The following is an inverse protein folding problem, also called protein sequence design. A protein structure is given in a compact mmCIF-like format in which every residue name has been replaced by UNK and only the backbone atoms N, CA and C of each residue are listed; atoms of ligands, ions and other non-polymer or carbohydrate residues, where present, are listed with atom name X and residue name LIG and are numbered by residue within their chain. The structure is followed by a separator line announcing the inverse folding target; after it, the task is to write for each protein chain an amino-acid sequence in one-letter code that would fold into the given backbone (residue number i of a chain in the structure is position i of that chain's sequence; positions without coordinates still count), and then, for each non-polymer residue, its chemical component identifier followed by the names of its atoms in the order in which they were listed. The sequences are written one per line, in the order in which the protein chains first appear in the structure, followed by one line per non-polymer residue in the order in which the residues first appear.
data_IF_826869574304
#
_entry.id   IF_826869574304
#
_cell.length_a   1.000
_cell.length_b   1.000
_cell.length_c   1.000
_cell.angle_alpha   90.00
_cell.angle_beta   90.00
_cell.angle_gamma   90.00
#
_symmetry.space_group_name_H-M   'P 1'
#
loop_
_entity.id
_entity.type
_entity.pdbx_description
1 polymer ?
#
# COMPACT_ATOMS: atom_id res chain seq x y z
N UNK A 1 -18.84 27.04 18.77
CA UNK A 1 -18.27 26.16 17.52
C UNK A 1 -17.05 26.07 17.83
N UNK A 2 -16.78 24.88 18.19
CA UNK A 2 -15.89 23.50 18.56
C UNK A 2 -16.45 22.51 19.72
N UNK A 3 -15.84 21.17 19.50
CA UNK A 3 -16.26 20.27 18.74
C UNK A 3 -16.81 19.09 19.48
N UNK A 4 -17.17 17.96 18.76
CA UNK A 4 -17.50 16.78 19.24
C UNK A 4 -17.55 15.72 18.15
N UNK A 5 -16.88 14.78 17.20
CA UNK A 5 -16.55 13.11 17.85
C UNK A 5 -17.25 12.56 17.30
N UNK A 6 -16.73 11.60 15.79
CA UNK A 6 -17.47 10.47 15.67
C UNK A 6 -16.89 9.93 15.78
N UNK A 7 -16.79 8.22 17.26
CA UNK A 7 -17.71 7.36 16.86
C UNK A 7 -17.12 6.21 16.22
N UNK A 8 -16.47 5.27 16.80
CA UNK A 8 -15.27 4.27 16.35
C UNK A 8 -16.86 3.44 15.64
N UNK A 9 -15.85 2.50 14.70
CA UNK A 9 -16.70 1.36 14.15
C UNK A 9 -17.10 0.23 15.14
N UNK A 10 -16.27 0.31 16.11
CA UNK A 10 -16.43 -0.65 17.70
C UNK A 10 -18.05 -0.33 17.77
N UNK A 11 -18.66 0.94 17.62
CA UNK A 11 -20.10 1.48 18.11
C UNK A 11 -20.77 1.17 17.04
N UNK A 12 -20.58 0.79 15.81
CA UNK A 12 -21.24 0.30 15.05
C UNK A 12 -22.03 -1.37 15.16
N UNK A 13 -20.73 -1.85 15.70
CA UNK A 13 -21.41 -3.46 16.06
C UNK A 13 -21.50 -3.56 17.55
N UNK A 14 -21.58 -2.65 17.96
CA UNK A 14 -22.69 -2.23 19.57
C UNK A 14 -24.39 -1.64 19.18
N UNK A 15 -24.64 -1.26 17.77
CA UNK A 15 -25.62 -0.90 17.51
C UNK A 15 -26.47 -1.46 16.49
N UNK A 16 -26.15 -3.50 16.63
CA UNK A 16 -27.07 -3.75 15.96
C UNK A 16 -27.71 -4.60 17.43
N UNK A 17 -29.24 -4.98 17.35
CA UNK A 17 -30.21 -5.54 18.23
C UNK A 17 -29.08 -6.94 18.24
N UNK A 18 -28.73 -7.42 19.50
CA UNK A 18 -28.49 -8.61 19.59
C UNK A 18 -29.52 -9.58 20.48
N UNK A 19 -29.43 -10.87 20.45
CA UNK A 19 -30.57 -11.56 21.25
C UNK A 19 -29.95 -11.29 22.62
N UNK A 20 -30.91 -11.03 23.79
CA UNK A 20 -30.50 -11.04 25.36
C UNK A 20 -30.02 -12.30 25.31
N UNK A 21 -28.47 -12.36 25.90
CA UNK A 21 -28.02 -13.46 26.51
C UNK A 21 -28.55 -13.72 27.96
N UNK A 22 -29.42 -15.06 27.90
CA UNK A 22 -29.47 -15.64 28.83
C UNK A 22 -28.64 -16.73 29.35
N UNK A 23 -27.22 -15.54 29.82
CA UNK A 23 -26.03 -16.16 30.69
C UNK A 23 -26.63 -15.55 31.96
N UNK A 24 -27.56 -16.54 32.89
CA UNK A 24 -27.34 -16.65 33.97
C UNK A 24 -26.22 -16.81 34.45
N UNK A 25 -25.37 -16.54 35.50
CA UNK A 25 -23.94 -17.08 35.75
C UNK A 25 -24.58 -17.93 37.17
N UNK A 26 -23.85 -19.18 36.53
CA UNK A 26 -24.14 -20.43 37.33
C UNK A 26 -23.34 -20.09 38.74
N UNK A 27 -24.13 -19.93 40.12
CA UNK A 27 -23.71 -20.05 41.73
C UNK A 27 -22.54 -20.39 41.40
N UNK A 28 -21.68 -21.09 40.80
CA UNK A 28 -20.69 -21.84 40.88
C UNK A 28 -19.52 -20.69 40.13
N UNK A 29 -19.92 -19.84 39.13
CA UNK A 29 -19.10 -18.84 38.27
C UNK A 29 -19.06 -17.74 39.24
N UNK A 30 -20.20 -17.04 39.95
CA UNK A 30 -20.17 -16.22 40.49
C UNK A 30 -19.28 -16.57 41.80
N UNK A 31 -19.47 -17.36 42.90
CA UNK A 31 -18.47 -17.92 43.74
C UNK A 31 -16.69 -17.80 43.25
N UNK A 32 -16.86 -18.03 41.89
CA UNK A 32 -15.12 -18.45 41.37
C UNK A 32 -14.54 -17.10 41.20
N UNK A 33 -15.41 -15.92 40.68
CA UNK A 33 -14.66 -14.72 40.60
C UNK A 33 -14.66 -13.59 42.18
N UNK A 34 -15.94 -14.00 42.70
CA UNK A 34 -15.72 -13.53 44.04
C UNK A 34 -14.36 -14.11 44.90
N UNK A 35 -14.10 -15.53 44.58
CA UNK A 35 -12.69 -15.73 45.37
C UNK A 35 -11.45 -15.53 44.40
N UNK A 36 -11.29 -15.09 43.42
CA UNK A 36 -10.09 -14.18 42.26
C UNK A 36 -10.41 -12.91 43.19
N UNK A 37 -11.24 -12.39 43.10
CA UNK A 37 -11.44 -10.58 43.61
C UNK A 37 -10.93 -10.74 44.99
N UNK A 38 -11.03 -11.83 45.73
CA UNK A 38 -10.68 -11.44 47.43
C UNK A 38 -9.09 -12.22 47.27
N UNK A 39 -8.75 -13.03 46.49
CA UNK A 39 -7.00 -13.34 46.45
C UNK A 39 -6.75 -12.10 46.13
N UNK A 40 -6.87 -11.46 44.60
CA UNK A 40 -6.09 -10.33 43.97
C UNK A 40 -6.04 -9.15 45.12
N UNK A 41 -7.38 -9.22 45.97
CA UNK A 41 -7.09 -7.35 47.02
C UNK A 41 -6.58 -7.79 48.31
N UNK A 42 -6.37 -9.56 48.17
CA UNK A 42 -5.46 -10.12 49.91
C UNK A 42 -3.68 -9.78 49.41
N UNK A 43 -3.72 -10.09 48.28
CA UNK A 43 -1.79 -9.77 47.51
C UNK A 43 -2.09 -8.15 46.83
N UNK A 44 -2.74 -7.66 46.82
CA UNK A 44 -2.82 -5.83 46.35
C UNK A 44 -1.30 -5.24 46.56
N UNK A 45 -0.35 -5.04 46.02
CA UNK A 45 1.14 -4.73 46.05
C UNK A 45 2.37 -5.41 46.64
N UNK A 46 2.36 -6.55 46.76
CA UNK A 46 3.14 -7.29 47.20
C UNK A 46 3.56 -7.82 45.62
N UNK A 47 5.66 -7.36 45.82
CA UNK A 47 6.52 -7.70 44.50
C UNK A 47 6.45 -8.87 43.71
N UNK A 48 6.24 -9.82 44.45
CA UNK A 48 6.15 -11.16 43.90
C UNK A 48 4.92 -12.06 44.38
N UNK A 49 4.04 -12.78 43.98
CA UNK A 49 2.96 -13.60 44.09
C UNK A 49 3.98 -15.19 45.06
N UNK A 50 3.11 -15.60 46.19
CA UNK A 50 3.31 -16.76 46.22
C UNK A 50 3.09 -18.19 45.81
N UNK A 51 3.79 -19.23 44.96
CA UNK A 51 3.50 -19.72 43.90
C UNK A 51 2.77 -20.50 44.54
N UNK A 52 2.02 -20.58 45.55
CA UNK A 52 0.37 -21.05 45.90
C UNK A 52 -0.25 -20.72 45.72
N UNK A 53 -0.32 -19.14 45.43
CA UNK A 53 -1.21 -18.10 45.34
C UNK A 53 -1.15 -18.16 44.07
N UNK A 54 -0.18 -18.09 43.37
CA UNK A 54 -0.48 -17.58 41.53
C UNK A 54 -1.08 -18.77 40.96
N UNK A 55 -0.62 -19.97 41.33
CA UNK A 55 -1.00 -21.28 40.80
C UNK A 55 -2.84 -21.35 40.96
N UNK A 56 -3.26 -20.93 42.67
CA UNK A 56 -4.31 -20.88 42.89
C UNK A 56 -5.21 -20.07 41.50
N UNK A 57 -4.69 -18.55 41.44
CA UNK A 57 -5.47 -18.10 40.56
C UNK A 57 -5.24 -18.22 38.82
N UNK A 58 -4.16 -19.02 39.16
CA UNK A 58 -4.06 -20.17 37.49
C UNK A 58 -5.31 -20.92 37.40
N UNK A 59 -5.69 -21.63 38.25
CA UNK A 59 -6.83 -22.59 38.54
C UNK A 59 -8.17 -22.09 38.18
N UNK A 60 -8.75 -21.15 39.02
CA UNK A 60 -9.73 -20.17 38.76
C UNK A 60 -9.89 -19.52 37.81
N UNK A 61 -8.90 -19.03 36.74
CA UNK A 61 -8.68 -18.43 35.45
C UNK A 61 -9.00 -19.42 34.55
N UNK A 62 -8.38 -20.47 34.63
CA UNK A 62 -8.70 -22.16 33.85
C UNK A 62 -10.32 -22.39 34.10
N UNK A 63 -11.01 -22.21 35.25
CA UNK A 63 -12.24 -22.59 35.38
C UNK A 63 -13.05 -22.07 35.15
N UNK A 64 -12.91 -20.34 34.81
CA UNK A 64 -13.37 -19.17 34.15
C UNK A 64 -13.82 -19.21 33.03
N UNK A 65 -12.91 -19.69 32.30
CA UNK A 65 -12.73 -19.65 30.65
C UNK A 65 -12.97 -21.05 30.47
N UNK A 66 -13.11 -22.21 31.19
CA UNK A 66 -13.84 -23.28 30.86
C UNK A 66 -15.67 -23.00 31.27
N UNK A 67 -16.14 -21.89 31.74
CA UNK A 67 -17.61 -21.39 31.37
C UNK A 67 -17.72 -20.63 30.34
N UNK A 68 -16.78 -19.86 29.91
CA UNK A 68 -16.60 -19.23 28.55
C UNK A 68 -17.02 -19.77 27.80
N UNK A 69 -15.74 -20.55 27.48
CA UNK A 69 -15.81 -21.53 26.12
C UNK A 69 -16.78 -22.97 26.09
N UNK A 70 -18.01 -22.43 26.91
CA UNK A 70 -18.64 -23.94 26.78
C UNK A 70 -20.02 -23.63 25.78
N UNK A 71 -20.13 -24.34 24.65
CA UNK A 71 -21.31 -24.07 23.79
C UNK A 71 -22.31 -23.61 24.02
N UNK A 72 -22.83 -21.92 23.64
CA UNK A 72 -24.21 -21.32 23.52
C UNK A 72 -25.30 -22.02 23.53
N UNK A 73 -26.81 -22.21 24.63
CA UNK A 73 -27.27 -23.34 24.21
C UNK A 73 -28.30 -22.03 23.39
N UNK A 74 -28.89 -22.72 22.37
CA UNK A 74 -29.22 -21.55 21.47
C UNK A 74 -31.15 -21.63 21.53
N UNK A 75 -32.20 -20.89 21.91
CA UNK A 75 -33.29 -21.74 21.74
C UNK A 75 -34.02 -22.01 20.03
N UNK A 76 -34.54 -22.92 19.93
CA UNK A 76 -34.59 -23.56 18.41
C UNK A 76 -35.70 -22.71 17.81
N UNK A 77 -36.43 -21.54 18.32
CA UNK A 77 -36.84 -20.51 17.97
C UNK A 77 -35.52 -19.21 17.12
N UNK A 78 -34.96 -19.30 17.95
CA UNK A 78 -33.58 -18.08 17.77
C UNK A 78 -32.71 -18.72 16.58
N UNK A 79 -32.63 -20.09 16.51
CA UNK A 79 -31.71 -21.14 15.27
C UNK A 79 -32.29 -20.96 13.97
N UNK A 80 -33.84 -20.66 14.13
CA UNK A 80 -34.66 -20.36 12.71
C UNK A 80 -34.28 -18.95 11.96
N UNK A 81 -33.92 -18.29 12.98
CA UNK A 81 -33.56 -16.59 12.19
C UNK A 81 -33.05 -16.21 12.60
N UNK A 82 -31.65 -16.53 13.50
CA UNK A 82 -30.49 -16.27 13.44
C UNK A 82 -29.68 -16.48 12.67
N UNK A 83 -28.52 -15.57 11.92
CA UNK A 83 -27.32 -15.52 10.80
C UNK A 83 -26.28 -16.28 11.89
N UNK A 84 -24.90 -16.41 10.77
CA UNK A 84 -23.45 -16.66 11.15
C UNK A 84 -23.17 -15.41 10.37
N UNK A 85 -22.59 -15.01 11.41
CA UNK A 85 -21.46 -13.62 10.78
C UNK A 85 -19.98 -14.30 11.15
N UNK A 86 -18.81 -14.54 10.02
CA UNK A 86 -17.73 -15.01 9.75
C UNK A 86 -16.72 -14.19 9.97
N UNK A 87 -15.64 -13.83 10.48
CA UNK A 87 -14.74 -12.82 10.28
C UNK A 87 -13.36 -13.84 10.23
N UNK A 88 -12.50 -13.01 9.83
CA UNK A 88 -10.74 -13.27 10.05
C UNK A 88 -10.15 -12.80 11.01
N UNK A 89 -10.10 -13.12 12.05
CA UNK A 89 -9.34 -12.29 13.06
C UNK A 89 -7.84 -11.52 12.65
N UNK A 90 -7.23 -10.90 13.48
CA UNK A 90 -6.26 -10.44 13.54
C UNK A 90 -4.88 -11.18 12.61
N UNK A 91 -5.00 -12.24 13.49
CA UNK A 91 -4.07 -13.67 13.22
C UNK A 91 -4.38 -14.50 12.17
N UNK A 92 -5.41 -14.41 11.10
CA UNK A 92 -5.99 -15.29 10.33
C UNK A 92 -6.98 -15.82 10.69
N UNK A 93 -7.13 -16.22 11.74
CA UNK A 93 -8.14 -17.00 12.44
C UNK A 93 -9.55 -17.16 12.41
N UNK A 94 -10.26 -18.13 11.74
CA UNK A 94 -11.90 -17.89 11.36
C UNK A 94 -12.23 -17.52 12.90
N UNK A 95 -12.85 -16.14 12.90
CA UNK A 95 -14.15 -16.34 14.03
C UNK A 95 -15.40 -16.04 13.88
N UNK A 96 -16.16 -17.10 14.36
CA UNK A 96 -17.75 -17.28 14.30
C UNK A 96 -18.52 -17.18 15.57
N UNK A 97 -19.28 -15.94 14.82
CA UNK A 97 -20.08 -15.36 15.76
C UNK A 97 -21.59 -15.89 15.70
N UNK A 98 -21.82 -16.80 16.54
CA UNK A 98 -23.73 -16.79 16.00
C UNK A 98 -24.78 -16.37 16.83
N UNK A 99 -25.90 -16.02 16.17
CA UNK A 99 -26.55 -15.33 17.04
C UNK A 99 -27.10 -14.18 16.37
N UNK A 100 -26.49 -13.75 15.22
CA UNK A 100 -26.95 -12.59 14.60
C UNK A 100 -28.34 -12.38 13.97
N UNK A 101 -29.17 -11.80 14.22
CA UNK A 101 -30.17 -11.77 13.52
C UNK A 101 -30.20 -10.42 12.49
N UNK A 102 -30.85 -10.42 11.21
CA UNK A 102 -31.17 -9.07 10.85
C UNK A 102 -32.21 -8.39 11.31
N UNK A 103 -32.23 -7.21 11.20
CA UNK A 103 -32.91 -6.06 11.11
C UNK A 103 -34.82 -6.51 11.38
N UNK A 104 -34.68 -6.85 9.83
CA UNK A 104 -35.81 -7.34 9.06
C UNK A 104 -36.97 -8.56 9.97
N UNK A 105 -35.99 -8.88 10.48
CA UNK A 105 -36.16 -10.61 11.10
C UNK A 105 -36.49 -10.71 12.78
N UNK A 106 -36.45 -9.67 13.25
CA UNK A 106 -36.89 -9.30 14.38
C UNK A 106 -37.79 -9.82 14.58
N UNK A 107 -38.64 -10.47 15.77
CA UNK A 107 -39.80 -11.03 16.05
C UNK A 107 -39.98 -9.66 17.04
N UNK A 108 -41.10 -8.98 16.03
CA UNK A 108 -42.05 -7.93 16.43
C UNK A 108 -42.69 -8.34 18.20
N UNK A 109 -42.40 -8.36 19.39
CA UNK A 109 -43.49 -8.00 20.45
C UNK A 109 -44.71 -7.68 20.42
N UNK A 110 -45.84 -8.48 20.12
CA UNK A 110 -46.98 -8.00 19.75
C UNK A 110 -47.51 -7.99 21.17
N UNK A 111 -47.29 -6.69 21.78
CA UNK A 111 -48.32 -6.06 22.89
C UNK A 111 -49.84 -6.84 22.66
N UNK A 112 -50.59 -7.36 23.68
CA UNK A 112 -51.74 -8.04 23.72
C UNK A 112 -52.70 -7.13 22.99
N UNK A 113 -53.56 -7.71 22.19
CA UNK A 113 -55.07 -7.80 22.30
C UNK A 113 -55.95 -7.19 21.22
N UNK A 114 -56.69 -7.99 20.45
CA UNK A 114 -58.09 -7.40 20.16
C UNK A 114 -58.42 -8.24 18.38
N UNK A 115 -59.68 -8.73 18.70
CA UNK A 115 -60.22 -9.40 17.89
C UNK A 115 -60.63 -8.73 16.41
N UNK A 116 -61.02 -9.45 15.03
CA UNK A 116 -60.84 -8.97 13.84
C UNK A 116 -62.22 -9.32 13.20
N UNK A 117 -62.55 -7.89 12.51
CA UNK A 117 -63.92 -7.55 11.08
C UNK A 117 -63.27 -7.51 9.99
N UNK A 118 -63.00 -7.34 8.81
CA UNK A 118 -63.85 -8.04 7.55
C UNK A 118 -64.18 -6.86 6.59
N UNK A 119 -64.36 -6.93 5.42
CA UNK A 119 -65.45 -6.48 4.14
C UNK A 119 -65.06 -5.32 3.68
N UNK A 120 -64.78 -5.38 2.54
CA UNK A 120 -65.49 -4.66 1.18
C UNK A 120 -64.63 -3.32 0.95
N UNK A 121 -64.15 -3.49 -0.32
CA UNK A 121 -64.46 -3.47 -1.69
C UNK A 121 -64.84 -2.23 -2.18
N UNK A 122 -64.11 -1.70 -3.70
CA UNK A 122 -65.45 -1.54 -4.60
C UNK A 122 -64.34 -0.44 -6.02
N UNK A 123 -64.11 -1.10 -6.99
CA UNK A 123 -63.84 -0.87 -7.82
C UNK A 123 -63.85 0.74 -8.42
N UNK A 124 -62.85 1.89 -9.48
CA UNK A 124 -63.18 1.80 -10.70
C UNK A 124 -62.15 2.90 -11.19
N UNK A 125 -61.40 2.41 -12.36
CA UNK A 125 -60.64 3.20 -13.32
C UNK A 125 -60.71 5.05 -13.27
N UNK A 126 -59.51 5.03 -13.85
CA UNK A 126 -59.05 6.57 -13.93
C UNK A 126 -57.71 6.30 -15.16
N UNK A 127 -57.72 6.67 -16.36
CA UNK A 127 -56.74 6.60 -17.43
C UNK A 127 -55.87 7.97 -17.43
N UNK A 128 -54.56 7.87 -17.19
CA UNK A 128 -53.91 8.62 -18.67
C UNK A 128 -52.09 8.42 -18.22
N UNK A 129 -51.37 8.05 -19.41
CA UNK A 129 -49.72 8.32 -19.57
C UNK A 129 -49.85 9.08 -20.87
N UNK A 130 -48.55 9.16 -21.02
CA UNK A 130 -47.73 9.81 -20.28
C UNK A 130 -46.86 10.93 -20.51
N UNK A 131 -46.17 11.59 -19.52
CA UNK A 131 -45.55 12.73 -19.51
C UNK A 131 -43.79 12.83 -19.24
N UNK A 132 -43.06 13.07 -20.57
CA UNK A 132 -41.12 12.66 -20.48
C UNK A 132 -41.18 13.97 -20.47
N UNK A 133 -40.31 14.64 -19.47
CA UNK A 133 -39.58 15.84 -19.18
C UNK A 133 -38.26 15.55 -19.57
N UNK A 134 -37.75 16.13 -20.58
CA UNK A 134 -36.42 16.68 -21.45
C UNK A 134 -36.20 17.56 -20.74
N UNK A 135 -35.09 17.65 -19.65
CA UNK A 135 -34.67 19.36 -19.54
C UNK A 135 -33.48 19.24 -19.99
N UNK A 136 -33.55 20.37 -20.95
CA UNK A 136 -32.06 20.85 -21.80
C UNK A 136 -31.82 22.67 -21.49
N UNK A 137 -30.43 22.34 -21.78
CA UNK A 137 -29.87 23.47 -21.44
C UNK A 137 -29.49 24.62 -19.74
N UNK A 138 -28.58 24.40 -19.70
CA UNK A 138 -27.33 25.77 -19.00
C UNK A 138 -26.51 25.07 -19.10
N UNK A 139 -25.12 25.72 -19.83
CA UNK A 139 -23.44 25.43 -19.85
C UNK A 139 -23.60 27.23 -19.53
N UNK A 140 -23.21 27.48 -18.19
CA UNK A 140 -22.25 28.69 -18.04
C UNK A 140 -22.39 29.26 -16.55
N UNK A 141 -21.07 29.39 -15.74
CA UNK A 141 -20.90 29.62 -14.77
C UNK A 141 -19.79 29.24 -13.61
N UNK A 142 -19.03 29.43 -13.78
CA UNK A 142 -17.43 28.96 -12.98
C UNK A 142 -17.53 30.24 -12.24
N UNK A 143 -18.28 30.27 -11.27
CA UNK A 143 -18.09 31.08 -9.54
C UNK A 143 -16.71 31.21 -9.65
N UNK A 144 -15.81 32.23 -9.61
CA UNK A 144 -14.43 32.37 -9.08
C UNK A 144 -14.90 32.90 -7.65
N UNK A 145 -14.38 31.66 -7.06
CA UNK A 145 -14.23 32.33 -5.72
C UNK A 145 -13.25 33.07 -5.51
N UNK A 146 -12.97 34.19 -4.85
CA UNK A 146 -11.97 35.43 -4.57
C UNK A 146 -10.58 34.62 -4.07
N UNK A 147 -9.45 34.43 -4.52
CA UNK A 147 -8.48 34.19 -4.57
C UNK A 147 -7.57 35.11 -3.13
N UNK A 148 -8.32 34.39 -2.19
CA UNK A 148 -7.59 34.97 -0.57
C UNK A 148 -6.34 34.55 -0.82
N UNK A 149 -5.18 35.36 -0.79
CA UNK A 149 -4.01 34.92 -0.95
C UNK A 149 -3.51 34.53 0.43
N UNK A 150 -3.74 33.07 0.70
CA UNK A 150 -3.27 32.18 1.47
C UNK A 150 -2.12 31.63 1.03
N UNK A 151 -0.91 32.18 1.39
CA UNK A 151 0.94 32.33 1.00
C UNK A 151 0.97 30.36 0.88
N UNK A 152 0.42 29.73 1.40
CA UNK A 152 0.14 28.57 1.76
C UNK A 152 -0.05 27.58 0.57
N UNK A 153 1.23 26.79 0.14
CA UNK A 153 1.34 25.74 -0.82
C UNK A 153 0.14 24.96 -1.04
N UNK A 154 -0.45 24.81 -1.42
CA UNK A 154 -2.45 23.67 -1.19
C UNK A 154 -1.23 22.41 -1.97
N UNK A 155 -2.09 21.33 -1.34
CA UNK A 155 -1.43 19.75 -1.98
C UNK A 155 -1.99 19.67 -3.23
N UNK A 156 -1.34 18.89 -4.23
CA UNK A 156 -1.68 18.42 -5.23
C UNK A 156 -2.67 18.00 -5.49
N UNK A 157 -3.68 18.13 -6.83
CA UNK A 157 -5.11 17.53 -6.54
C UNK A 157 -4.71 16.04 -7.06
N UNK A 158 -5.91 15.58 -6.11
CA UNK A 158 -5.98 14.37 -5.85
C UNK A 158 -5.47 13.58 -7.10
N UNK A 159 -6.45 13.56 -8.23
CA UNK A 159 -6.63 13.04 -9.47
C UNK A 159 -5.41 13.51 -10.28
N UNK A 160 -4.95 14.15 -10.07
CA UNK A 160 -3.49 15.03 -10.79
C UNK A 160 -2.38 13.84 -10.20
N UNK A 161 -2.22 13.72 -8.48
CA UNK A 161 -1.43 12.39 -7.86
C UNK A 161 -1.60 11.22 -8.49
N UNK A 162 -3.01 10.48 -8.90
CA UNK A 162 -2.96 9.89 -9.35
C UNK A 162 -2.43 9.68 -10.47
N UNK A 163 -2.69 10.07 -11.81
CA UNK A 163 -2.55 10.26 -13.23
C UNK A 163 -0.96 10.41 -12.77
N UNK A 164 -0.12 11.10 -12.19
CA UNK A 164 1.09 10.96 -12.29
C UNK A 164 1.82 9.47 -11.74
N UNK A 165 1.07 9.43 -10.62
CA UNK A 165 2.03 7.48 -10.20
C UNK A 165 1.28 6.77 -10.83
N UNK A 166 0.26 7.26 -12.43
CA UNK A 166 -0.06 6.02 -12.86
C UNK A 166 1.23 6.39 -13.67
N UNK A 167 2.19 7.32 -13.92
CA UNK A 167 3.46 7.13 -15.60
C UNK A 167 4.31 6.46 -14.25
N UNK A 168 4.40 6.82 -13.36
CA UNK A 168 5.51 6.23 -12.57
C UNK A 168 5.38 4.37 -12.85
N UNK A 169 4.26 4.56 -12.49
CA UNK A 169 3.82 2.38 -11.97
C UNK A 169 4.23 2.62 -13.77
N UNK A 170 4.05 2.72 -14.81
CA UNK A 170 4.30 2.24 -16.25
C UNK A 170 5.95 2.22 -16.45
N UNK A 171 6.35 3.60 -16.24
CA UNK A 171 8.02 3.51 -16.02
C UNK A 171 8.87 2.78 -15.39
N UNK A 172 8.44 2.35 -14.22
CA UNK A 172 8.77 1.37 -13.38
C UNK A 172 8.87 -0.13 -13.71
N UNK A 173 7.81 -0.91 -14.54
CA UNK A 173 7.18 -1.53 -14.83
C UNK A 173 8.37 -1.70 -16.52
N UNK A 174 8.67 -0.96 -16.68
CA UNK A 174 9.14 -0.71 -18.45
C UNK A 174 10.41 -0.75 -17.59
N UNK A 175 11.08 -0.28 -16.61
CA UNK A 175 12.67 -0.66 -16.04
C UNK A 175 12.76 -1.80 -15.33
N UNK A 176 11.89 -2.12 -15.03
CA UNK A 176 11.88 -3.55 -14.02
C UNK A 176 11.68 -4.69 -15.46
N UNK A 177 11.00 -4.41 -16.28
CA UNK A 177 11.38 -5.28 -17.53
C UNK A 177 12.39 -5.65 -18.04
N UNK A 178 13.27 -4.04 -18.26
CA UNK A 178 14.46 -3.96 -18.72
C UNK A 178 15.95 -4.66 -18.28
N UNK A 179 15.40 -4.84 -16.57
CA UNK A 179 16.09 -5.92 -15.49
C UNK A 179 16.43 -7.09 -15.24
N UNK A 180 16.68 -8.14 -15.86
CA UNK A 180 15.72 -9.40 -15.15
C UNK A 180 16.48 -9.60 -13.55
N UNK A 181 17.93 -9.30 -13.64
CA UNK A 181 18.02 -9.63 -12.22
C UNK A 181 17.50 -9.05 -11.31
N UNK A 182 17.03 -7.57 -11.10
CA UNK A 182 16.41 -6.90 -10.30
C UNK A 182 14.83 -7.49 -10.07
N UNK A 183 14.03 -7.93 -11.44
CA UNK A 183 12.78 -8.64 -11.27
C UNK A 183 12.55 -10.24 -10.61
N UNK A 184 13.77 -10.88 -10.98
CA UNK A 184 14.13 -11.86 -10.54
C UNK A 184 13.94 -11.94 -8.81
N UNK A 185 15.22 -10.80 -8.24
CA UNK A 185 14.76 -10.21 -6.82
C UNK A 185 13.83 -9.92 -6.27
N UNK A 186 12.58 -9.31 -6.97
CA UNK A 186 11.48 -8.81 -6.79
C UNK A 186 10.96 -9.91 -6.85
N UNK A 187 10.55 -10.76 -7.39
CA UNK A 187 9.57 -11.78 -7.40
C UNK A 187 10.19 -12.96 -6.11
N UNK A 188 11.43 -13.20 -5.85
CA UNK A 188 12.02 -14.05 -4.81
C UNK A 188 11.90 -13.19 -3.19
N UNK A 189 11.84 -12.21 -3.78
CA UNK A 189 11.56 -11.12 -2.35
C UNK A 189 9.88 -11.89 -1.84
N UNK A 190 9.31 -11.53 -2.73
CA UNK A 190 7.76 -11.75 -2.40
C UNK A 190 7.49 -13.33 -2.17
N UNK A 191 8.19 -13.81 -3.16
CA UNK A 191 7.95 -15.22 -2.86
C UNK A 191 8.07 -15.42 -1.23
N UNK A 192 9.41 -15.40 -0.78
CA UNK A 192 10.30 -15.33 0.54
C UNK A 192 9.09 -14.40 1.71
N UNK A 193 8.66 -13.51 1.40
CA UNK A 193 7.80 -13.26 2.46
C UNK A 193 6.47 -13.52 2.34
N UNK A 194 5.70 -13.98 1.36
CA UNK A 194 4.11 -14.76 1.55
C UNK A 194 4.98 -16.71 2.27
N UNK A 195 5.84 -16.86 2.05
CA UNK A 195 6.23 -17.98 2.32
C UNK A 195 6.48 -18.34 4.21
N UNK A 196 7.49 -17.12 4.49
CA UNK A 196 8.00 -17.40 5.35
C UNK A 196 7.02 -15.84 6.51
N UNK A 197 6.13 -15.15 6.43
CA UNK A 197 5.40 -13.99 7.05
C UNK A 197 4.13 -14.77 6.88
N UNK A 198 3.54 -15.60 8.24
CA UNK A 198 2.27 -16.83 8.30
C UNK A 198 1.07 -16.08 7.06
N UNK A 199 1.09 -16.85 6.16
CA UNK A 199 -0.17 -16.91 4.89
C UNK A 199 -0.26 -18.38 4.59
N UNK A 200 -0.86 -19.17 5.59
CA UNK A 200 -1.10 -20.39 4.54
C UNK A 200 -2.43 -20.59 4.60
N UNK A 201 -3.28 -21.21 3.62
CA UNK A 201 -3.45 -22.53 3.33
C UNK A 201 -3.63 -23.24 1.81
N UNK A 202 -3.07 -23.98 1.64
CA UNK A 202 -3.42 -25.45 0.77
C UNK A 202 -2.98 -24.60 -0.56
N UNK A 203 -1.74 -24.98 -1.18
CA UNK A 203 -1.47 -24.84 -2.27
C UNK A 203 0.12 -25.81 -2.71
N UNK A 204 0.25 -26.33 -3.83
CA UNK A 204 1.65 -26.62 -4.42
C UNK A 204 2.96 -26.00 -4.88
N UNK A 205 2.55 -24.64 -5.87
CA UNK A 205 2.54 -23.41 -6.07
C UNK A 205 1.59 -22.58 -6.52
N UNK A 206 1.52 -21.40 -5.90
CA UNK A 206 1.17 -20.27 -6.05
C UNK A 206 2.07 -18.90 -6.18
N UNK A 207 2.18 -18.35 -7.65
CA UNK A 207 2.17 -17.16 -8.04
C UNK A 207 1.14 -16.81 -8.76
N UNK A 208 1.33 -15.46 -8.42
CA UNK A 208 0.28 -14.59 -9.48
C UNK A 208 0.53 -13.18 -9.67
N UNK A 209 0.69 -13.03 -10.65
CA UNK A 209 1.07 -11.56 -11.40
C UNK A 209 -0.08 -11.05 -12.16
N UNK A 210 -0.28 -10.04 -11.32
CA UNK A 210 -2.02 -9.29 -12.05
C UNK A 210 -1.79 -8.04 -12.46
N UNK A 211 -1.97 -7.99 -13.88
CA UNK A 211 -2.00 -6.59 -14.73
C UNK A 211 -2.47 -5.43 -13.53
N UNK A 212 -1.99 -4.29 -13.50
CA UNK A 212 -2.37 -3.24 -12.99
C UNK A 212 -3.08 -2.38 -13.59
N UNK A 213 -4.69 -2.26 -13.61
CA UNK A 213 -5.32 -1.26 -14.13
C UNK A 213 -5.52 0.39 -13.60
N UNK A 214 -5.08 1.11 -14.41
CA UNK A 214 -5.59 2.27 -13.99
C UNK A 214 -6.98 2.63 -14.23
N UNK A 215 -7.97 2.66 -13.46
CA UNK A 215 -9.11 3.80 -13.68
C UNK A 215 -9.08 4.86 -14.04
N UNK A 216 -8.06 6.02 -14.02
CA UNK A 216 -7.53 7.14 -13.94
C UNK A 216 -6.11 7.04 -14.44
N UNK A 217 -6.17 8.02 -15.70
CA UNK A 217 -5.15 7.51 -16.39
C UNK A 217 -4.89 9.11 -17.68
N UNK A 218 -3.92 9.88 -16.99
CA UNK A 218 -3.46 10.74 -17.87
C UNK A 218 -3.47 10.18 -19.78
N UNK A 219 -4.05 11.28 -20.14
CA UNK A 219 -4.82 11.13 -22.01
C UNK A 219 -3.30 11.22 -22.47
N UNK A 220 -1.89 11.51 -21.84
CA UNK A 220 -0.73 10.83 -22.51
C UNK A 220 -0.05 9.89 -22.34
N UNK A 221 -0.49 9.53 -21.15
CA UNK A 221 -0.06 8.52 -20.45
C UNK A 221 0.66 6.93 -21.78
N UNK A 222 -0.08 6.77 -22.46
CA UNK A 222 -0.25 5.62 -23.71
C UNK A 222 0.78 6.33 -25.03
N UNK A 223 0.79 7.70 -25.04
CA UNK A 223 2.27 8.06 -26.12
C UNK A 223 3.43 8.42 -25.37
N UNK A 224 3.60 8.67 -23.90
CA UNK A 224 4.75 7.95 -23.45
C UNK A 224 6.10 7.29 -23.80
N UNK A 225 6.95 7.29 -24.07
CA UNK A 225 8.26 6.23 -24.24
C UNK A 225 8.01 4.80 -23.68
N UNK A 226 8.09 4.95 -22.23
CA UNK A 226 7.86 4.17 -21.61
C UNK A 226 6.62 3.09 -21.71
N UNK A 227 5.46 3.60 -21.71
CA UNK A 227 4.11 3.07 -22.47
C UNK A 227 4.61 2.37 -23.64
N UNK A 228 5.17 3.14 -24.48
CA UNK A 228 5.49 2.43 -26.24
C UNK A 228 6.17 1.29 -26.18
N UNK A 229 7.29 1.39 -25.38
CA UNK A 229 8.52 0.54 -24.93
C UNK A 229 7.54 -0.59 -24.33
N UNK A 230 6.75 -0.79 -23.46
CA UNK A 230 6.06 -1.61 -23.15
C UNK A 230 5.32 -2.37 -24.11
N UNK A 231 4.60 -2.05 -24.85
CA UNK A 231 3.82 -2.66 -25.58
C UNK A 231 4.45 -2.95 -27.00
N UNK A 232 5.77 -2.29 -27.34
CA UNK A 232 6.48 -3.21 -28.57
C UNK A 232 7.44 -4.48 -27.84
N UNK A 233 7.74 -4.67 -26.28
CA UNK A 233 8.05 -5.82 -25.66
C UNK A 233 7.18 -6.72 -25.98
N UNK A 234 5.95 -6.28 -25.43
CA UNK A 234 4.96 -7.80 -25.04
C UNK A 234 4.14 -7.72 -26.82
N UNK A 235 4.23 -6.98 -27.48
CA UNK A 235 4.23 -7.53 -28.97
C UNK A 235 5.25 -8.17 -29.69
N UNK A 236 6.54 -7.49 -29.01
CA UNK A 236 7.71 -8.85 -29.26
C UNK A 236 7.27 -10.23 -28.92
N UNK A 237 7.21 -10.24 -27.64
CA UNK A 237 6.89 -11.75 -27.09
C UNK A 237 5.66 -12.56 -27.46
N UNK A 238 4.67 -11.47 -27.51
CA UNK A 238 3.38 -12.25 -28.20
C UNK A 238 3.42 -12.85 -29.53
N UNK A 239 4.72 -12.30 -30.48
CA UNK A 239 4.61 -12.99 -31.66
C UNK A 239 5.67 -14.17 -31.69
N UNK A 240 6.26 -14.34 -30.53
CA UNK A 240 7.22 -15.27 -30.85
C UNK A 240 6.58 -16.70 -30.02
N UNK A 241 5.03 -16.20 -28.99
CA UNK A 241 4.90 -17.31 -28.36
C UNK A 241 3.76 -18.41 -28.91
N UNK A 242 4.11 -19.52 -29.00
CA UNK A 242 3.17 -20.72 -29.43
C UNK A 242 1.62 -20.48 -28.84
N UNK A 243 1.12 -20.73 -29.92
CA UNK A 243 -0.44 -20.60 -29.93
C UNK A 243 -1.18 -21.99 -28.68
N UNK A 244 -0.32 -23.19 -28.91
CA UNK A 244 -0.67 -24.25 -28.17
C UNK A 244 -0.02 -24.86 -26.60
N UNK A 245 -0.88 -24.63 -25.80
CA UNK A 245 -0.79 -24.83 -24.48
C UNK A 245 -0.10 -26.01 -24.25
N UNK A 246 0.20 -27.12 -24.61
CA UNK A 246 1.18 -27.94 -24.49
C UNK A 246 2.47 -27.54 -25.22
N UNK A 247 2.96 -26.91 -26.13
CA UNK A 247 3.66 -26.34 -26.93
C UNK A 247 4.56 -25.11 -25.85
N UNK A 248 3.87 -24.61 -25.20
CA UNK A 248 4.82 -23.49 -24.66
C UNK A 248 5.58 -23.90 -23.30
N UNK A 249 5.44 -25.50 -22.87
CA UNK A 249 6.21 -25.86 -21.91
C UNK A 249 7.73 -25.96 -22.71
N UNK A 250 7.98 -26.74 -23.37
CA UNK A 250 8.92 -27.22 -24.50
C UNK A 250 9.39 -25.71 -24.73
N UNK A 251 8.81 -25.14 -25.32
CA UNK A 251 9.48 -23.99 -25.83
C UNK A 251 9.91 -23.02 -24.75
N UNK A 252 9.34 -23.06 -23.84
CA UNK A 252 10.01 -22.30 -22.10
C UNK A 252 11.20 -23.11 -21.71
N UNK A 253 11.22 -24.41 -21.85
CA UNK A 253 12.55 -25.33 -21.74
C UNK A 253 13.73 -25.24 -22.41
N UNK A 254 13.51 -24.97 -23.98
CA UNK A 254 13.84 -24.52 -24.96
C UNK A 254 15.01 -22.96 -24.96
N UNK A 255 14.46 -22.28 -24.26
CA UNK A 255 14.58 -21.28 -24.34
C UNK A 255 15.83 -20.69 -23.49
N UNK A 256 17.25 -20.17 -23.89
CA UNK A 256 18.51 -19.94 -23.41
C UNK A 256 17.92 -19.37 -22.14
N UNK A 257 18.94 -19.16 -20.88
CA UNK A 257 18.71 -18.41 -19.56
C UNK A 257 18.77 -16.98 -19.95
N UNK A 258 19.59 -16.55 -20.61
CA UNK A 258 19.08 -15.10 -21.01
C UNK A 258 17.61 -14.79 -21.43
N UNK A 259 16.91 -15.63 -22.68
CA UNK A 259 15.88 -14.82 -22.85
C UNK A 259 14.80 -15.41 -22.02
N UNK A 260 15.14 -16.71 -21.29
CA UNK A 260 14.38 -16.91 -20.32
C UNK A 260 13.64 -15.98 -18.83
N UNK A 261 15.01 -15.44 -18.57
CA UNK A 261 15.68 -14.65 -17.46
C UNK A 261 14.63 -12.98 -18.56
N UNK A 262 14.81 -13.09 -19.57
CA UNK A 262 14.08 -11.48 -19.92
C UNK A 262 12.43 -11.98 -19.80
N UNK A 263 11.97 -12.74 -20.19
CA UNK A 263 10.49 -13.23 -20.40
C UNK A 263 10.06 -13.59 -19.28
N UNK A 264 10.90 -13.78 -18.13
CA UNK A 264 10.44 -13.89 -16.35
C UNK A 264 10.57 -12.42 -16.18
N UNK A 265 11.43 -11.18 -16.48
CA UNK A 265 11.44 -10.15 -15.70
C UNK A 265 10.24 -9.39 -16.58
N UNK A 266 9.81 -9.36 -17.98
CA UNK A 266 8.96 -8.98 -18.57
C UNK A 266 7.46 -9.37 -18.01
N UNK A 267 7.27 -10.47 -17.76
CA UNK A 267 5.94 -11.42 -16.88
C UNK A 267 5.94 -10.37 -15.18
N UNK A 268 7.09 -10.27 -14.97
CA UNK A 268 6.99 -9.82 -13.51
C UNK A 268 6.48 -8.07 -13.45
N UNK A 269 7.06 -7.74 -14.68
CA UNK A 269 6.84 -6.20 -14.66
C UNK A 269 5.37 -6.17 -14.56
N UNK A 270 4.71 -6.52 -15.06
CA UNK A 270 2.72 -6.80 -15.15
C UNK A 270 2.41 -6.09 -13.52
N UNK A 271 3.08 -7.03 -12.90
CA UNK A 271 2.95 -6.54 -11.26
C UNK A 271 3.01 -5.73 -10.30
N UNK A 272 4.13 -4.69 -11.39
CA UNK A 272 4.37 -3.66 -10.27
C UNK A 272 3.41 -2.47 -10.12
N UNK A 273 3.22 -2.32 -8.97
CA UNK A 273 1.88 -1.09 -8.51
C UNK A 273 2.84 -0.24 -8.16
N UNK A 274 2.95 1.22 -8.48
CA UNK A 274 3.62 2.20 -7.54
C UNK A 274 2.42 3.32 -7.50
N UNK A 275 1.24 2.85 -7.99
CA UNK A 275 0.11 3.56 -7.90
C UNK A 275 -0.49 4.38 -6.73
N UNK A 276 -0.67 5.53 -6.51
CA UNK A 276 -1.68 6.08 -5.03
C UNK A 276 -2.84 5.60 -5.76
N UNK A 277 -3.93 5.64 -4.23
CA UNK A 277 -4.96 4.96 -4.43
C UNK A 277 -5.36 5.92 -2.66
N UNK A 278 -6.66 6.44 -2.87
CA UNK A 278 -6.77 7.02 -1.67
C UNK A 278 -7.03 6.00 -0.56
N UNK A 279 -6.87 6.06 0.88
CA UNK A 279 -6.40 4.85 1.57
C UNK A 279 -8.14 5.43 2.62
N UNK A 280 -8.62 4.29 2.55
CA UNK A 280 -10.30 4.40 2.73
C UNK A 280 -10.45 2.66 4.16
N UNK A 281 -10.50 3.82 5.35
CA UNK A 281 -10.68 2.64 6.35
C UNK A 281 -12.10 1.72 6.31
N UNK A 282 -13.10 2.27 5.25
CA UNK A 282 -14.06 1.67 5.49
C UNK A 282 -14.52 0.64 4.15
N UNK A 283 -13.05 0.31 3.37
CA UNK A 283 -13.23 -0.29 2.35
C UNK A 283 -12.62 -1.91 2.75
N UNK A 284 -13.18 -3.24 3.07
CA UNK A 284 -12.67 -4.33 3.05
C UNK A 284 -12.14 -4.58 1.81
N UNK A 285 -12.02 -3.74 0.63
CA UNK A 285 -10.44 -4.77 -0.13
C UNK A 285 -10.01 -2.90 -0.39
N UNK A 286 -10.03 -1.94 0.00
CA UNK A 286 -9.14 -0.77 -0.12
C UNK A 286 -8.24 -0.72 0.62
N UNK A 287 -7.39 -0.07 -0.02
CA UNK A 287 -5.75 -0.29 0.45
C UNK A 287 -5.86 0.78 1.92
N UNK A 288 -4.84 0.66 3.03
CA UNK A 288 -4.69 1.00 4.35
C UNK A 288 -3.70 1.88 4.15
N UNK A 289 -3.72 3.07 4.77
CA UNK A 289 -2.15 3.98 5.05
C UNK A 289 -0.88 3.23 4.85
N UNK A 290 -0.70 2.50 5.68
CA UNK A 290 0.14 1.23 6.29
C UNK A 290 0.64 0.66 4.50
N UNK A 291 -0.36 0.43 4.30
CA UNK A 291 -0.42 -0.56 3.04
C UNK A 291 0.33 -0.12 1.82
N UNK A 292 -0.10 1.33 1.46
CA UNK A 292 0.03 2.61 0.84
C UNK A 292 1.70 2.83 1.12
N UNK A 293 1.91 3.12 2.17
CA UNK A 293 3.11 3.41 2.55
C UNK A 293 4.10 2.78 2.15
N UNK A 294 3.99 1.16 2.32
CA UNK A 294 4.51 0.19 1.80
C UNK A 294 4.64 -0.14 0.61
N UNK A 295 3.45 -0.47 -0.40
CA UNK A 295 3.57 0.31 -1.68
C UNK A 295 4.63 1.44 -2.21
N UNK A 296 4.69 2.16 -1.66
CA UNK A 296 5.61 3.46 -2.64
C UNK A 296 7.04 3.03 -2.05
N UNK A 297 7.30 2.66 -0.58
CA UNK A 297 9.11 2.43 -0.27
C UNK A 297 8.99 1.09 -0.74
N UNK A 298 8.29 0.39 -1.21
CA UNK A 298 8.82 -0.95 -2.51
C UNK A 298 9.03 -0.17 -3.67
N UNK A 299 8.35 0.46 -4.06
CA UNK A 299 8.51 0.97 -5.35
C UNK A 299 9.64 2.28 -5.62
N UNK A 300 10.25 2.90 -4.30
CA UNK A 300 11.20 3.26 -4.04
C UNK A 300 12.47 2.19 -4.09
N UNK A 301 12.06 1.29 -3.59
CA UNK A 301 13.30 0.08 -3.54
C UNK A 301 13.88 0.00 -5.28
N UNK A 302 12.84 -0.67 -5.95
CA UNK A 302 12.86 -0.97 -7.35
C UNK A 302 13.52 0.26 -7.96
N UNK A 303 12.73 1.30 -7.83
CA UNK A 303 13.35 2.65 -8.80
C UNK A 303 14.99 2.64 -8.67
N UNK A 304 15.21 2.54 -7.41
CA UNK A 304 17.10 2.84 -6.82
C UNK A 304 17.36 1.48 -7.82
N UNK A 305 16.57 0.29 -7.84
CA UNK A 305 17.51 -0.96 -8.19
C UNK A 305 17.57 -0.80 -9.71
N UNK A 306 16.94 -0.42 -10.30
CA UNK A 306 16.81 -0.32 -11.44
C UNK A 306 17.92 0.97 -12.30
N UNK A 307 17.46 1.57 -11.23
CA UNK A 307 18.60 3.16 -11.66
C UNK A 307 17.12 3.96 -12.45
N UNK A 308 16.19 3.87 -12.15
CA UNK A 308 14.68 4.51 -12.63
C UNK A 308 14.87 6.21 -12.31
N UNK A 309 15.04 7.11 -13.48
CA UNK A 309 14.80 8.32 -13.52
C UNK A 309 13.70 9.20 -13.94
N UNK A 310 12.80 9.41 -13.81
CA UNK A 310 10.83 9.28 -14.12
C UNK A 310 11.73 10.49 -15.84
N UNK A 311 12.88 11.93 -15.41
CA UNK A 311 13.19 12.65 -16.38
C UNK A 311 13.91 12.07 -17.68
N UNK A 312 14.92 11.22 -17.07
CA UNK A 312 15.75 10.10 -18.55
C UNK A 312 14.63 9.28 -18.77
N UNK A 313 13.65 8.97 -18.19
CA UNK A 313 12.89 7.69 -19.09
C UNK A 313 11.47 8.71 -20.12
N UNK A 314 11.88 10.19 -20.33
CA UNK A 314 10.89 11.18 -20.61
C UNK A 314 9.75 11.82 -20.57
N UNK A 315 9.55 11.70 -18.74
CA UNK A 315 8.71 12.06 -18.35
C UNK A 315 9.13 13.66 -18.53
N UNK A 316 8.16 14.79 -18.87
CA UNK A 316 8.31 16.61 -19.32
C UNK A 316 7.34 16.86 -18.56
N UNK A 317 7.15 17.94 -17.40
CA UNK A 317 6.26 18.79 -17.21
C UNK A 317 5.73 19.79 -18.23
N UNK A 318 4.43 19.30 -18.69
CA UNK A 318 3.16 20.01 -19.63
C UNK A 318 1.66 20.66 -18.87
N UNK A 319 1.82 21.24 -20.50
CA UNK A 319 0.32 22.18 -20.10
C UNK A 319 -0.63 21.39 -19.65
N UNK A 320 -0.88 19.87 -20.91
CA UNK A 320 -1.60 19.17 -20.53
C UNK A 320 -1.29 18.26 -18.90
N UNK A 321 -0.17 17.71 -18.50
CA UNK A 321 0.11 16.64 -17.80
C UNK A 321 -0.05 17.16 -16.16
N UNK A 322 0.37 18.25 -16.11
CA UNK A 322 0.81 19.05 -14.82
C UNK A 322 0.81 20.58 -15.04
N UNK A 323 1.33 21.26 -15.54
CA UNK A 323 1.62 22.70 -15.39
C UNK A 323 -0.26 23.54 -15.46
N UNK A 324 -1.07 23.23 -16.54
CA UNK A 324 -2.28 23.53 -16.41
C UNK A 324 -2.89 23.12 -15.51
N UNK A 325 -2.89 21.97 -14.51
CA UNK A 325 -3.63 21.76 -13.44
C UNK A 325 -3.66 21.96 -12.08
N UNK A 326 -2.47 23.18 -12.04
CA UNK A 326 -1.87 23.59 -10.82
C UNK A 326 -1.84 24.82 -10.94
N UNK A 327 -1.85 25.65 -9.29
CA UNK A 327 -2.08 27.06 -8.98
C UNK A 327 -1.09 27.96 -9.83
N UNK A 328 -0.96 28.82 -10.08
CA UNK A 328 0.54 29.98 -10.20
C UNK A 328 1.14 29.52 -9.45
N UNK A 329 1.13 29.84 -8.46
CA UNK A 329 2.12 29.63 -7.25
C UNK A 329 3.03 28.22 -7.19
N UNK A 330 2.31 27.49 -7.50
CA UNK A 330 2.92 25.70 -7.82
C UNK A 330 3.79 25.81 -8.89
N UNK A 331 3.20 27.08 -10.12
CA UNK A 331 4.15 27.31 -11.29
C UNK A 331 5.28 27.50 -11.29
N UNK A 332 5.40 28.78 -10.51
CA UNK A 332 6.56 29.42 -9.45
C UNK A 332 7.40 28.94 -9.28
N UNK A 333 7.02 28.22 -8.24
CA UNK A 333 8.16 27.12 -7.58
C UNK A 333 8.47 26.04 -8.29
N UNK A 334 7.82 25.57 -9.14
CA UNK A 334 8.31 24.75 -10.31
C UNK A 334 9.57 25.17 -10.97
N UNK A 335 9.08 26.25 -11.75
CA UNK A 335 10.44 26.93 -12.50
C UNK A 335 11.58 27.57 -11.38
N UNK A 336 11.39 28.04 -10.23
CA UNK A 336 12.51 28.44 -9.41
C UNK A 336 13.28 27.35 -9.06
N UNK A 337 12.89 25.87 -8.67
CA UNK A 337 13.42 24.80 -8.85
C UNK A 337 14.19 24.45 -9.92
N UNK A 338 13.38 24.29 -11.11
CA UNK A 338 14.15 23.87 -12.28
C UNK A 338 14.85 24.46 -13.31
N UNK A 339 14.55 25.89 -12.95
CA UNK A 339 15.04 26.89 -14.21
C UNK A 339 16.03 28.15 -13.12
N UNK A 340 15.56 28.59 -11.92
CA UNK A 340 16.36 29.31 -10.43
C UNK A 340 14.96 30.86 -11.04
N UNK A 341 15.37 31.23 -9.72
CA UNK A 341 14.68 32.52 -9.74
C UNK A 341 14.31 33.47 -10.47
N UNK A 342 15.22 33.82 -11.09
CA UNK A 342 15.55 35.05 -11.77
C UNK A 342 14.44 34.32 -13.45
N UNK A 343 14.02 33.30 -13.82
CA UNK A 343 13.14 33.06 -14.41
C UNK A 343 11.99 32.69 -14.08
N UNK A 344 11.61 32.91 -12.83
CA UNK A 344 10.14 32.76 -12.37
C UNK A 344 9.91 33.97 -11.76
N UNK A 345 10.56 34.62 -11.63
CA UNK A 345 10.27 36.40 -11.47
C UNK A 345 9.61 37.00 -12.63
N UNK A 346 10.07 36.22 -13.92
CA UNK A 346 10.10 36.69 -15.67
C UNK A 346 8.80 36.51 -15.68
N UNK A 347 8.32 35.24 -15.51
CA UNK A 347 6.76 34.62 -15.39
C UNK A 347 5.59 35.23 -14.57
N UNK A 348 5.71 35.97 -13.47
CA UNK A 348 5.12 35.92 -12.44
C UNK A 348 3.97 36.93 -12.64
N UNK A 349 4.10 37.69 -13.42
CA UNK A 349 3.11 38.80 -14.01
C UNK A 349 2.51 38.26 -14.70
N UNK A 350 2.81 37.65 -15.80
CA UNK A 350 1.88 36.24 -16.62
C UNK A 350 0.58 36.42 -16.61
N UNK A 351 -0.56 35.68 -17.13
CA UNK A 351 -1.92 35.18 -16.99
C UNK A 351 -1.37 33.87 -17.46
N UNK A 352 -2.54 33.28 -16.68
CA UNK A 352 -2.22 31.88 -16.50
C UNK A 352 -1.81 30.81 -17.86
N UNK A 353 -2.69 31.20 -18.82
CA UNK A 353 -2.41 29.95 -20.20
C UNK A 353 -0.62 30.77 -20.49
N UNK A 354 -0.70 31.77 -20.66
CA UNK A 354 0.87 32.32 -21.05
C UNK A 354 2.35 31.91 -19.84
N UNK A 355 1.87 31.94 -18.51
CA UNK A 355 2.88 31.63 -17.68
C UNK A 355 2.56 29.98 -18.04
N UNK A 356 1.61 29.11 -18.20
CA UNK A 356 1.97 27.93 -18.35
C UNK A 356 2.65 27.27 -19.63
N UNK A 357 2.61 27.96 -20.71
CA UNK A 357 3.41 27.77 -22.59
C UNK A 357 4.45 27.84 -21.89
N UNK A 358 5.04 29.14 -21.13
CA UNK A 358 6.58 29.48 -21.01
C UNK A 358 7.47 28.61 -19.83
N UNK A 359 6.20 27.93 -18.84
CA UNK A 359 7.22 27.43 -17.95
C UNK A 359 7.67 26.23 -18.45
N UNK A 360 6.80 25.37 -19.34
CA UNK A 360 6.69 24.49 -20.40
C UNK A 360 8.21 24.48 -20.52
N UNK A 361 8.40 25.61 -21.36
CA UNK A 361 9.40 26.16 -22.64
C UNK A 361 10.79 25.76 -21.51
N UNK A 362 10.37 26.65 -20.35
CA UNK A 362 11.70 26.41 -19.14
C UNK A 362 12.17 25.49 -18.50
N UNK A 363 10.78 24.63 -18.39
CA UNK A 363 10.84 23.32 -17.40
C UNK A 363 11.78 22.12 -18.50
N UNK A 364 11.39 22.59 -20.06
CA UNK A 364 11.32 20.72 -20.99
C UNK A 364 13.16 20.07 -20.94
N UNK A 365 13.95 21.04 -20.70
CA UNK A 365 15.76 20.37 -20.32
C UNK A 365 16.40 20.63 -19.03
N UNK A 366 15.32 20.70 -17.94
CA UNK A 366 15.61 21.21 -16.85
C UNK A 366 16.00 19.45 -15.87
N UNK A 367 15.49 18.64 -16.72
CA UNK A 367 15.43 17.32 -15.72
C UNK A 367 14.45 17.63 -14.38
N UNK A 368 13.49 18.90 -13.92
CA UNK A 368 12.62 18.85 -13.25
C UNK A 368 11.50 17.82 -13.14
N UNK A 369 11.19 17.42 -11.68
CA UNK A 369 10.37 16.46 -12.03
C UNK A 369 8.61 16.61 -10.59
N UNK A 370 7.80 16.70 -10.65
CA UNK A 370 6.62 17.07 -9.54
C UNK A 370 7.26 16.05 -8.17
N UNK A 371 6.66 15.90 -7.34
CA UNK A 371 7.38 15.60 -6.02
C UNK A 371 6.65 14.39 -6.20
N UNK A 372 5.23 13.45 -6.66
CA UNK A 372 5.67 11.89 -6.51
C UNK A 372 6.12 11.53 -7.68
N UNK A 373 6.50 11.85 -8.43
CA UNK A 373 7.78 11.53 -9.77
C UNK A 373 9.08 11.29 -9.06
N UNK A 374 9.28 12.05 -7.72
CA UNK A 374 10.79 11.90 -7.06
C UNK A 374 11.03 10.76 -6.46
N UNK A 375 12.21 10.28 -6.30
CA UNK A 375 12.65 9.49 -5.43
C UNK A 375 12.82 9.52 -4.21
N UNK A 376 12.37 8.90 -3.51
CA UNK A 376 12.34 9.76 -1.69
C UNK A 376 14.08 9.47 -1.25
N UNK A 377 14.09 10.86 -0.77
CA UNK A 377 15.42 10.61 -0.25
C UNK A 377 16.67 11.84 -1.47
N UNK A 378 16.50 11.58 -2.34
CA UNK A 378 17.02 12.50 -3.59
C UNK A 378 17.14 13.98 -3.09
N UNK A 379 15.88 14.67 -2.43
CA UNK A 379 15.72 15.97 -2.46
C UNK A 379 16.74 16.69 -1.26
N UNK A 380 17.66 14.96 -0.21
CA UNK A 380 18.13 15.44 0.77
C UNK A 380 19.43 15.48 0.57
N UNK A 381 20.02 14.79 -0.66
CA UNK A 381 21.01 14.96 -0.98
C UNK A 381 21.48 16.35 -1.94
N UNK A 382 20.55 16.76 -2.82
CA UNK A 382 20.14 17.89 -3.40
C UNK A 382 20.62 19.55 -2.34
N UNK A 383 20.63 19.41 -1.00
CA UNK A 383 20.58 20.57 0.01
C UNK A 383 22.16 20.33 -0.35
N UNK A 384 22.87 21.09 -0.91
CA UNK A 384 24.27 21.11 -1.21
C UNK A 384 24.64 22.20 0.24
N UNK A 385 25.57 22.10 1.15
CA UNK A 385 25.99 22.98 1.88
C UNK A 385 26.44 24.23 1.09
N UNK A 386 26.76 25.11 1.90
CA UNK A 386 27.13 26.65 1.51
C UNK A 386 28.13 26.62 1.28
N UNK A 387 29.30 26.60 -0.03
CA UNK A 387 30.70 26.34 -0.40
C UNK A 387 31.34 27.70 0.63
N UNK A 388 32.20 27.47 1.70
CA UNK A 388 32.82 28.58 2.27
C UNK A 388 33.72 28.38 1.60
N UNK A 389 33.91 29.04 0.63
CA UNK A 389 35.51 30.07 0.20
C UNK A 389 35.92 30.58 1.32
N UNK A 390 36.95 30.26 1.70
CA UNK A 390 38.12 30.55 2.77
C UNK A 390 39.75 30.08 2.21
N UNK A 391 39.97 31.24 1.02
CA UNK A 391 41.46 31.23 0.29
C UNK A 391 42.36 30.95 1.32
N UNK A 392 43.07 30.14 1.08
CA UNK A 392 44.89 30.10 1.64
C UNK A 392 45.49 28.73 1.54
N UNK A 393 46.57 28.31 0.93
CA UNK A 393 47.89 27.50 1.35
C UNK A 393 47.87 26.34 0.65
N UNK A 394 48.51 26.33 -0.95
CA UNK A 394 49.59 25.61 -2.01
C UNK A 394 50.01 24.57 -1.33
N UNK A 395 49.99 23.78 -1.63
CA UNK A 395 50.98 22.23 -1.93
C UNK A 395 50.20 21.40 -2.33
N UNK A 396 50.65 20.34 -3.44
CA UNK A 396 50.42 19.67 -4.57
C UNK A 396 51.80 18.56 -3.99
N UNK A 397 51.31 17.72 -3.22
CA UNK A 397 52.10 16.26 -3.58
C UNK A 397 51.53 14.99 -3.51
N UNK A 398 52.29 14.15 -4.03
CA UNK A 398 51.86 12.88 -4.75
C UNK A 398 52.05 11.71 -3.68
N UNK A 399 51.42 10.80 -3.84
CA UNK A 399 51.33 9.80 -2.94
C UNK A 399 52.46 8.54 -2.67
N UNK A 400 52.35 8.56 -1.89
CA UNK A 400 53.54 8.13 -1.23
C UNK A 400 54.15 6.18 -1.63
N UNK A 401 54.21 6.26 -2.37
CA UNK A 401 55.03 4.79 -3.40
C UNK A 401 56.32 4.92 -3.19
N UNK A 402 56.60 5.91 -2.09
CA UNK A 402 58.32 6.02 -2.47
C UNK A 402 59.20 6.24 -1.27
N UNK A 403 58.59 5.94 -0.05
CA UNK A 403 59.49 5.79 1.09
C UNK A 403 59.83 4.14 1.49
N UNK A 404 60.66 4.00 0.76
CA UNK A 404 62.34 2.96 0.94
C UNK A 404 63.58 3.71 1.81
N UNK A 405 63.85 3.56 2.27
CA UNK A 405 64.25 1.84 2.66
C UNK A 405 65.37 2.13 4.06
N UNK A 406 65.92 1.13 4.58
CA UNK A 406 67.17 1.16 5.42
C UNK A 406 66.67 1.41 7.21
N UNK A 407 66.94 0.05 8.08
CA UNK A 407 68.04 -0.50 7.76
C UNK A 407 68.21 -1.39 8.87
N UNK A 408 68.84 -2.28 8.89
CA UNK A 408 68.95 -3.71 9.33
C UNK A 408 69.13 -4.21 10.64
N UNK A 409 68.71 -5.16 11.44
CA UNK A 409 69.57 -6.06 12.38
C UNK A 409 69.03 -7.52 12.79
N UNK A 410 69.46 -8.32 12.93
CA UNK A 410 69.78 -9.75 12.92
C UNK A 410 69.35 -10.62 13.85
N UNK A 411 69.74 -11.77 13.49
CA UNK A 411 69.83 -13.19 13.89
C UNK A 411 69.12 -13.81 14.90
N UNK A 412 68.67 -14.96 14.60
CA UNK A 412 69.30 -16.47 14.24
C UNK A 412 68.83 -17.76 15.43
N UNK A 413 68.37 -18.67 15.33
CA UNK A 413 67.83 -19.62 16.29
C UNK A 413 66.91 -20.08 15.33
N UNK A 414 66.17 -21.37 14.89
CA UNK A 414 67.30 -22.54 15.08
C UNK A 414 66.47 -24.16 14.66
N UNK A 415 65.88 -24.94 13.90
CA UNK A 415 65.57 -25.95 14.02
C UNK A 415 64.30 -26.72 14.05
N UNK A 416 64.13 -28.10 13.18
CA UNK A 416 63.71 -29.17 13.16
C UNK A 416 62.20 -29.25 14.27
N UNK A 417 61.27 -29.70 13.43
CA UNK A 417 61.13 -31.01 11.96
C UNK A 417 60.03 -31.17 11.69
N UNK A 418 59.65 -31.52 10.15
CA UNK A 418 58.69 -32.58 9.57
C UNK A 418 57.36 -32.57 9.72
N UNK A 419 57.09 -32.13 8.59
CA UNK A 419 55.72 -32.73 7.82
C UNK A 419 55.73 -34.36 7.93
N UNK A 420 54.64 -35.23 7.47
CA UNK A 420 54.26 -35.32 5.90
C UNK A 420 52.83 -35.75 6.22
N UNK A 421 52.26 -35.05 4.71
CA UNK A 421 50.69 -35.28 3.69
C UNK A 421 50.31 -36.79 3.71
N UNK A 422 49.43 -36.85 3.14
CA UNK A 422 49.20 -38.21 2.72
C UNK A 422 47.90 -37.90 2.08
N UNK A 423 47.94 -37.67 0.85
CA UNK A 423 47.35 -38.04 -0.81
C UNK A 423 47.49 -39.35 -1.23
N UNK A 424 46.02 -40.21 -1.37
CA UNK A 424 46.30 -41.09 -2.63
C UNK A 424 44.84 -40.97 -2.79
N UNK A 425 45.07 -41.56 -4.52
CA UNK A 425 43.50 -41.09 -5.30
C UNK A 425 43.34 -42.64 -5.65
N UNK A 426 42.18 -42.85 -6.73
CA UNK A 426 41.48 -43.57 -7.43
C UNK A 426 41.55 -45.70 -7.35
N UNK A 427 40.15 -45.58 -7.56
CA UNK A 427 39.85 -46.63 -8.70
C UNK A 427 38.23 -46.74 -8.64
#
# INVERSE_FOLDING_TARGET
GCPRRGIDAHDAVESMPTIAWNRCPSSVESALRDEYERIEAEHEGADELPADIDQRLGEIEKQLEAFERRPAIYDPADIAIAGVFVSIDEDGTLAVDRGWVRPEDEPVESAEGGTPEAEAGSDTDGAAAPDVQRATITIDGQSAEPEEEEDTIKPLPEKLVIELTAHRTVALSDAVAANPHVAMTALLHRLVRDRFKQSTTGSTVRVSVQEVYFREQGIDLKDSPYAKSVAERHAGWKADLPTDADALWDWLHALDDTSRMALLAHCVSFGINALYERPNPFSGTGITEQGLQTRMAEADRLARGTGLDMAEAGFRPTAVNYLGRVPKIRILEAVREGAGDRMADLIADMKKAKMVEEAERLLADTGWLPEPLRLAGSDADQAVEPSADGDGGDEAALPDFLAGDDDEDAADDGASSEEPEHLVAAE
#
